data_IF_056389052456
#
_entry.id   IF_056389052456
#
_cell.length_a   1.000
_cell.length_b   1.000
_cell.length_c   1.000
_cell.angle_alpha   90.00
_cell.angle_beta   90.00
_cell.angle_gamma   90.00
#
_symmetry.space_group_name_H-M   'P 1'
#
loop_
_entity.id
_entity.type
_entity.pdbx_description
1 polymer ?
#
# COMPACT_ATOMS: atom_id res chain seq x y z
N UNK A 1 -9.83 17.74 -40.14
CA UNK A 1 -9.06 18.28 -41.35
C UNK A 1 -7.67 17.11 -40.68
N UNK A 2 -7.81 15.83 -40.81
CA UNK A 2 -6.09 15.20 -40.48
C UNK A 2 -5.10 16.00 -40.24
N UNK A 3 -4.34 15.97 -38.83
CA UNK A 3 -3.09 16.62 -38.59
C UNK A 3 -2.23 15.95 -39.91
N UNK A 4 -1.06 16.60 -40.88
CA UNK A 4 -0.36 15.78 -41.54
C UNK A 4 0.75 15.72 -40.58
N UNK A 5 1.44 14.52 -40.43
CA UNK A 5 3.07 14.28 -39.90
C UNK A 5 3.89 14.99 -40.74
N UNK A 6 4.50 15.88 -40.34
CA UNK A 6 5.81 16.42 -41.16
C UNK A 6 7.03 15.32 -41.15
N UNK A 7 6.89 14.44 -42.04
CA UNK A 7 8.56 13.51 -42.24
C UNK A 7 9.89 14.06 -42.55
N UNK A 8 10.03 14.21 -41.54
CA UNK A 8 12.05 13.92 -40.92
C UNK A 8 12.09 12.72 -40.67
N UNK A 9 12.76 12.16 -41.07
CA UNK A 9 12.89 10.74 -41.08
C UNK A 9 14.67 10.77 -40.02
N UNK A 10 13.81 11.41 -38.96
CA UNK A 10 14.69 11.09 -37.53
C UNK A 10 14.68 8.97 -37.50
N UNK A 11 15.71 8.81 -37.13
CA UNK A 11 15.89 7.30 -37.05
C UNK A 11 15.25 7.19 -35.12
N UNK A 12 14.29 6.42 -35.93
CA UNK A 12 13.09 6.74 -34.31
C UNK A 12 14.26 6.20 -33.16
N UNK A 13 14.64 7.11 -31.64
CA UNK A 13 14.96 6.81 -30.93
C UNK A 13 14.86 5.00 -30.68
N UNK A 14 15.39 4.02 -30.13
CA UNK A 14 15.65 2.36 -30.52
C UNK A 14 14.68 2.59 -28.63
N UNK A 15 14.89 3.13 -27.62
CA UNK A 15 14.00 2.97 -26.82
C UNK A 15 12.21 3.17 -26.99
N UNK A 16 12.25 4.30 -27.57
CA UNK A 16 10.94 5.11 -27.81
C UNK A 16 10.49 3.86 -28.93
N UNK A 17 10.83 3.42 -29.88
CA UNK A 17 10.44 2.36 -30.63
C UNK A 17 10.03 0.89 -29.84
N UNK A 18 10.99 0.47 -28.90
CA UNK A 18 10.59 -0.95 -28.07
C UNK A 18 9.52 -0.37 -26.98
N UNK A 19 9.37 1.03 -26.59
CA UNK A 19 8.40 1.65 -25.36
C UNK A 19 7.09 1.58 -25.83
N UNK A 20 7.07 1.89 -27.66
CA UNK A 20 6.06 1.88 -28.30
C UNK A 20 4.98 0.43 -28.66
N UNK A 21 5.92 -0.45 -28.83
CA UNK A 21 5.75 -1.97 -29.03
C UNK A 21 5.22 -2.33 -27.52
N UNK A 22 5.97 -2.28 -27.21
CA UNK A 22 5.83 -3.44 -26.06
C UNK A 22 4.20 -2.62 -25.23
N UNK A 23 4.35 -1.64 -24.67
CA UNK A 23 3.26 -0.85 -24.41
C UNK A 23 1.67 -1.17 -24.97
N UNK A 24 1.61 -1.83 -26.02
CA UNK A 24 0.58 -1.71 -26.46
C UNK A 24 0.35 -3.10 -26.73
N UNK A 25 1.30 -3.99 -26.46
CA UNK A 25 1.33 -5.64 -26.72
C UNK A 25 1.09 -6.35 -25.41
N UNK A 26 -0.40 -6.40 -24.58
CA UNK A 26 -0.24 -7.19 -23.72
C UNK A 26 0.53 -8.77 -23.65
N UNK A 27 0.80 -9.59 -24.27
CA UNK A 27 0.92 -10.56 -24.48
C UNK A 27 2.40 -10.16 -24.44
N UNK A 28 3.39 -9.60 -25.02
CA UNK A 28 4.56 -9.31 -24.91
C UNK A 28 4.62 -8.79 -23.67
N UNK A 29 4.05 -7.54 -22.98
CA UNK A 29 3.93 -7.41 -21.45
C UNK A 29 4.38 -8.54 -20.22
N UNK A 30 3.08 -9.57 -20.84
CA UNK A 30 2.93 -10.73 -20.15
C UNK A 30 4.68 -11.82 -20.42
N UNK A 31 4.93 -11.67 -21.44
CA UNK A 31 6.37 -12.76 -21.68
C UNK A 31 7.14 -11.89 -21.08
N UNK A 32 7.75 -10.60 -21.14
CA UNK A 32 9.12 -10.15 -20.57
C UNK A 32 8.30 -9.39 -18.67
N UNK A 33 7.58 -9.58 -18.55
CA UNK A 33 7.37 -8.66 -17.14
C UNK A 33 8.05 -9.51 -16.10
N UNK A 34 7.90 -10.75 -16.13
CA UNK A 34 8.60 -11.19 -15.08
C UNK A 34 10.12 -11.93 -15.76
N UNK A 35 10.37 -11.90 -16.58
CA UNK A 35 12.37 -12.37 -16.51
C UNK A 35 13.38 -11.33 -15.89
N UNK A 36 13.85 -11.94 -14.91
CA UNK A 36 14.88 -11.02 -13.70
C UNK A 36 16.03 -11.53 -14.70
N UNK A 37 16.20 -12.24 -15.00
CA UNK A 37 17.96 -12.04 -15.86
C UNK A 37 18.23 -11.06 -16.91
N UNK A 38 18.94 -10.36 -16.73
CA UNK A 38 18.96 -8.76 -17.70
C UNK A 38 19.54 -9.62 -19.28
N UNK A 39 20.39 -10.47 -19.58
CA UNK A 39 20.57 -11.13 -20.71
C UNK A 39 19.31 -11.83 -21.71
N UNK A 40 18.81 -12.78 -20.60
CA UNK A 40 17.35 -13.47 -20.96
C UNK A 40 16.79 -12.38 -21.99
N UNK A 41 16.11 -11.50 -20.59
CA UNK A 41 15.57 -10.38 -21.04
C UNK A 41 15.56 -9.38 -22.00
N UNK A 42 17.28 -9.41 -22.38
CA UNK A 42 17.32 -8.69 -23.62
C UNK A 42 17.51 -9.19 -25.15
N UNK A 43 17.85 -10.71 -25.05
CA UNK A 43 17.77 -11.45 -25.81
C UNK A 43 15.72 -11.50 -26.44
N UNK A 44 15.39 -12.05 -25.37
CA UNK A 44 13.88 -12.06 -25.45
C UNK A 44 12.94 -10.64 -26.26
N UNK A 45 13.53 -9.22 -25.85
CA UNK A 45 12.99 -7.83 -26.34
C UNK A 45 13.40 -8.16 -27.51
N UNK A 46 14.76 -8.09 -27.80
CA UNK A 46 15.25 -8.31 -29.05
C UNK A 46 14.26 -9.11 -30.02
N UNK A 47 14.12 -10.74 -29.83
CA UNK A 47 13.50 -11.36 -30.61
C UNK A 47 12.47 -10.71 -30.98
N UNK A 48 11.46 -9.91 -30.04
CA UNK A 48 10.36 -9.83 -30.19
C UNK A 48 10.19 -8.56 -30.96
N UNK A 49 10.99 -7.86 -30.54
CA UNK A 49 11.20 -6.12 -31.64
C UNK A 49 11.84 -6.86 -32.98
N UNK A 50 12.27 -7.99 -33.77
CA UNK A 50 12.86 -8.67 -34.96
C UNK A 50 11.88 -8.67 -35.59
N UNK A 51 11.12 -9.71 -35.10
CA UNK A 51 9.71 -10.62 -35.63
C UNK A 51 8.24 -9.33 -35.83
N UNK A 52 8.38 -8.32 -35.37
CA UNK A 52 7.93 -7.42 -35.90
C UNK A 52 8.43 -6.02 -36.73
N UNK A 53 9.86 -6.62 -37.37
CA UNK A 53 10.71 -6.20 -38.20
C UNK A 53 11.33 -4.16 -37.55
N UNK A 54 11.48 -4.53 -36.17
CA UNK A 54 12.16 -3.43 -35.97
C UNK A 54 13.63 -3.74 -35.71
N UNK A 55 14.42 -3.25 -36.55
CA UNK A 55 16.51 -3.20 -36.32
C UNK A 55 16.56 -3.17 -34.92
N UNK A 56 16.43 -4.40 -33.81
CA UNK A 56 17.01 -3.91 -32.65
C UNK A 56 17.48 -5.17 -32.21
N UNK A 57 19.09 -5.33 -31.85
CA UNK A 57 19.29 -6.27 -31.04
C UNK A 57 19.33 -6.58 -29.63
N UNK A 58 20.26 -7.39 -29.45
CA UNK A 58 20.28 -7.98 -27.68
C UNK A 58 21.05 -7.14 -26.91
N UNK A 59 22.06 -6.64 -27.59
CA UNK A 59 23.29 -5.55 -27.26
C UNK A 59 22.61 -4.69 -27.17
N UNK A 60 22.12 -3.56 -28.29
CA UNK A 60 21.11 -3.06 -27.69
C UNK A 60 20.35 -2.35 -26.95
N UNK A 61 19.41 -3.44 -26.48
CA UNK A 61 18.40 -3.57 -25.48
C UNK A 61 19.18 -3.92 -24.56
N UNK A 62 20.59 -4.48 -23.71
CA UNK A 62 21.23 -4.18 -22.73
C UNK A 62 22.24 -3.22 -22.43
N UNK A 63 22.77 -2.35 -23.69
CA UNK A 63 22.63 -1.04 -23.42
C UNK A 63 22.04 0.03 -22.77
N UNK A 64 20.20 0.00 -23.38
CA UNK A 64 19.19 0.66 -22.76
C UNK A 64 19.11 0.60 -20.74
N UNK A 65 19.16 -1.14 -20.94
CA UNK A 65 19.12 -1.37 -19.20
C UNK A 65 20.29 -1.09 -18.32
N UNK A 66 21.47 -0.47 -19.13
CA UNK A 66 22.54 0.34 -17.93
C UNK A 66 21.96 1.55 -17.71
N UNK A 67 21.40 2.16 -19.48
CA UNK A 67 21.38 3.63 -18.59
C UNK A 67 20.54 4.04 -18.03
N UNK A 68 19.88 2.81 -17.73
CA UNK A 68 18.54 3.27 -16.38
C UNK A 68 17.81 4.52 -17.11
N UNK A 69 17.06 4.64 -17.76
CA UNK A 69 16.16 5.63 -18.84
C UNK A 69 14.80 5.86 -17.33
N UNK A 70 14.82 7.50 -17.63
CA UNK A 70 13.55 7.78 -16.76
C UNK A 70 12.42 7.53 -17.37
N UNK A 71 11.24 6.81 -16.48
CA UNK A 71 10.16 6.45 -16.98
C UNK A 71 9.85 8.05 -17.62
N UNK A 72 8.90 8.00 -18.56
CA UNK A 72 8.81 8.76 -19.40
C UNK A 72 7.29 9.05 -18.83
N UNK A 73 6.87 10.63 -19.18
CA UNK A 73 5.54 10.82 -18.98
C UNK A 73 4.53 10.56 -20.36
N UNK A 74 3.32 10.35 -20.19
CA UNK A 74 3.21 9.80 -21.54
C UNK A 74 1.55 10.23 -21.40
N UNK A 75 0.74 11.42 -21.52
CA UNK A 75 -0.43 11.70 -21.57
C UNK A 75 -1.62 11.16 -22.10
N UNK A 76 -2.33 10.87 -21.50
CA UNK A 76 -3.77 10.35 -22.17
C UNK A 76 -3.66 8.67 -21.89
N UNK A 77 -2.13 8.37 -21.39
CA UNK A 77 -2.09 6.53 -21.70
C UNK A 77 -2.95 6.07 -20.15
N UNK A 78 -3.91 5.36 -20.60
CA UNK A 78 -4.85 4.34 -19.74
C UNK A 78 -4.22 3.01 -19.47
N UNK A 79 -3.24 2.92 -18.22
CA UNK A 79 -2.56 1.55 -18.20
C UNK A 79 -3.20 0.60 -17.90
N UNK A 80 -3.06 -0.65 -18.87
CA UNK A 80 -3.83 -1.81 -18.79
C UNK A 80 -4.16 -2.89 -17.64
N UNK A 81 -4.66 -3.62 -17.27
CA UNK A 81 -4.63 -4.07 -16.48
C UNK A 81 -3.49 -5.16 -16.09
N UNK A 82 -3.11 -4.92 -15.01
CA UNK A 82 -1.38 -5.62 -14.39
C UNK A 82 -0.63 -4.23 -13.90
N UNK A 83 -0.90 -3.35 -14.70
CA UNK A 83 -0.18 -1.71 -14.20
C UNK A 83 -0.63 -1.36 -12.49
N UNK A 84 0.40 -1.42 -12.07
CA UNK A 84 -0.12 -0.70 -10.51
C UNK A 84 0.33 0.83 -10.11
N UNK A 85 -0.19 1.40 -9.30
CA UNK A 85 0.24 3.04 -8.91
C UNK A 85 1.78 2.78 -7.84
N UNK A 86 2.74 2.88 -8.34
CA UNK A 86 3.87 2.85 -7.43
C UNK A 86 4.61 3.94 -6.62
N UNK A 87 4.19 5.18 -7.42
CA UNK A 87 4.47 6.18 -6.57
C UNK A 87 3.93 7.68 -7.48
N UNK A 88 3.20 8.66 -6.30
CA UNK A 88 3.01 9.98 -7.09
C UNK A 88 3.98 10.86 -6.83
N UNK A 89 4.99 11.56 -7.51
CA UNK A 89 5.89 12.04 -7.61
C UNK A 89 5.30 13.92 -8.59
N UNK A 90 6.31 14.82 -7.97
CA UNK A 90 5.92 15.74 -8.67
C UNK A 90 6.87 15.57 -10.15
N UNK A 91 6.54 15.91 -10.85
CA UNK A 91 7.00 16.19 -12.26
C UNK A 91 6.63 17.37 -13.10
N UNK A 92 7.85 18.58 -13.18
CA UNK A 92 7.54 19.85 -13.77
C UNK A 92 6.38 20.39 -13.35
N UNK A 93 6.44 20.28 -11.74
CA UNK A 93 5.44 21.20 -10.89
C UNK A 93 4.29 20.50 -11.44
N UNK A 94 3.78 19.49 -12.15
CA UNK A 94 2.46 18.56 -11.91
C UNK A 94 2.55 17.69 -10.77
N UNK A 95 1.62 16.50 -10.27
CA UNK A 95 1.63 15.49 -9.86
C UNK A 95 1.30 14.56 -10.81
N UNK A 96 2.09 13.31 -10.63
CA UNK A 96 2.40 12.36 -11.37
C UNK A 96 2.12 10.74 -11.28
N UNK A 97 1.64 10.18 -11.53
CA UNK A 97 1.74 8.36 -10.83
C UNK A 97 2.61 8.07 -11.95
N UNK A 98 3.72 7.35 -11.07
CA UNK A 98 4.31 6.18 -11.75
C UNK A 98 3.84 4.99 -11.51
N UNK A 99 3.80 4.13 -13.21
CA UNK A 99 2.90 3.10 -12.82
C UNK A 99 4.30 2.17 -12.87
N UNK A 100 4.03 0.91 -12.37
CA UNK A 100 4.38 -0.30 -12.56
C UNK A 100 3.68 -1.60 -12.71
N UNK A 101 4.43 -2.66 -13.88
CA UNK A 101 3.70 -3.67 -14.01
C UNK A 101 4.12 -5.08 -12.99
N UNK A 102 2.91 -5.54 -12.60
CA UNK A 102 2.55 -5.94 -11.97
C UNK A 102 2.27 -7.64 -12.21
N UNK A 103 1.19 -7.69 -13.64
CA UNK A 103 1.21 -8.56 -14.41
C UNK A 103 -0.03 -9.97 -13.58
N UNK A 104 0.29 -10.67 -13.26
CA UNK A 104 -0.57 -11.47 -12.81
C UNK A 104 -0.08 -11.66 -11.16
N UNK A 105 1.18 -11.10 -10.79
CA UNK A 105 1.07 -11.71 -8.94
C UNK A 105 0.31 -10.69 -8.42
N UNK A 106 0.25 -11.49 -6.83
CA UNK A 106 -0.21 -11.73 -5.92
C UNK A 106 0.49 -10.33 -4.88
N UNK A 107 -0.07 -9.52 -4.29
CA UNK A 107 0.16 -8.48 -2.97
C UNK A 107 0.16 -9.41 -2.07
N UNK A 108 1.35 -10.55 -1.78
CA UNK A 108 1.37 -11.51 -0.55
C UNK A 108 2.42 -10.96 0.47
N UNK A 109 2.99 -9.85 -0.33
CA UNK A 109 4.52 -9.45 0.72
C UNK A 109 3.52 -8.49 2.42
N UNK A 110 4.34 -8.90 3.21
CA UNK A 110 3.90 -7.80 4.55
C UNK A 110 3.52 -5.81 3.92
N UNK A 111 4.17 -5.50 3.27
CA UNK A 111 3.88 -3.87 3.04
C UNK A 111 3.86 -3.83 1.17
N UNK A 112 3.20 -3.02 0.71
CA UNK A 112 3.01 -3.08 -0.53
C UNK A 112 4.66 -1.99 -1.24
N UNK A 113 4.90 -1.71 -0.72
CA UNK A 113 6.85 -1.37 -0.51
C UNK A 113 7.76 -2.14 -0.76
N UNK A 114 7.45 -3.81 0.01
CA UNK A 114 8.39 -4.32 -0.46
C UNK A 114 7.81 -4.99 -1.65
N UNK A 115 6.84 -5.02 -2.13
CA UNK A 115 6.41 -5.72 -3.83
C UNK A 115 6.92 -4.78 -4.67
N UNK A 116 6.72 -3.54 -4.09
CA UNK A 116 7.15 -2.25 -5.35
C UNK A 116 8.85 -2.60 -5.24
N UNK A 117 9.29 -2.72 -4.65
CA UNK A 117 11.04 -3.11 -4.02
C UNK A 117 11.39 -3.97 -5.37
N UNK A 118 11.11 -5.28 -5.31
CA UNK A 118 11.34 -6.63 -6.21
C UNK A 118 11.07 -6.06 -7.63
N UNK A 119 9.89 -5.43 -7.68
CA UNK A 119 9.41 -5.19 -9.27
C UNK A 119 10.08 -4.05 -9.61
N UNK A 120 10.62 -3.21 -9.29
CA UNK A 120 11.77 -1.97 -9.23
C UNK A 120 12.86 -2.60 -10.35
N UNK A 121 13.64 -3.79 -9.57
CA UNK A 121 14.59 -4.37 -10.21
C UNK A 121 14.57 -5.26 -11.15
N UNK A 122 13.46 -5.32 -11.80
CA UNK A 122 13.44 -5.98 -13.00
C UNK A 122 13.88 -5.25 -14.23
N UNK A 123 14.38 -5.96 -15.34
CA UNK A 123 15.07 -5.57 -16.75
C UNK A 123 13.29 -4.48 -16.95
N UNK A 124 12.31 -5.04 -16.98
CA UNK A 124 11.21 -4.52 -17.48
C UNK A 124 10.86 -3.40 -16.85
N UNK A 125 10.54 -3.13 -15.58
CA UNK A 125 10.10 -1.84 -14.92
C UNK A 125 10.98 -0.84 -15.56
N UNK A 126 12.74 -1.31 -15.78
CA UNK A 126 13.71 0.07 -16.57
C UNK A 126 13.52 0.21 -17.54
N UNK A 127 12.47 -0.20 -18.43
CA UNK A 127 12.76 0.16 -20.00
C UNK A 127 10.74 0.56 -20.07
N UNK A 128 9.97 0.05 -19.48
CA UNK A 128 8.81 0.02 -19.43
C UNK A 128 8.17 0.85 -18.51
N UNK A 129 8.76 1.07 -17.27
CA UNK A 129 7.73 2.39 -16.06
C UNK A 129 7.47 3.68 -17.15
N UNK A 130 6.21 4.02 -16.85
CA UNK A 130 5.54 4.79 -17.30
C UNK A 130 4.80 5.97 -16.31
N UNK A 131 4.82 7.40 -16.97
CA UNK A 131 3.77 8.14 -15.90
C UNK A 131 2.91 8.97 -16.16
N UNK A 132 1.52 8.76 -15.81
CA UNK A 132 0.39 9.51 -16.10
C UNK A 132 0.11 10.88 -14.60
N UNK A 133 -0.41 11.86 -15.38
CA UNK A 133 -0.43 12.77 -14.64
C UNK A 133 -1.72 12.58 -13.76
N UNK A 134 -1.78 12.91 -12.24
CA UNK A 134 -2.48 12.45 -11.33
C UNK A 134 -3.96 12.56 -11.70
N UNK A 135 -4.03 13.75 -12.66
CA UNK A 135 -5.37 14.51 -12.85
C UNK A 135 -6.29 13.62 -13.26
N UNK A 136 -5.16 12.64 -14.57
CA UNK A 136 -5.96 11.30 -15.35
C UNK A 136 -7.12 10.00 -14.58
N UNK A 137 -6.36 10.45 -13.82
CA UNK A 137 -6.47 8.98 -12.39
C UNK A 137 -8.15 8.78 -12.52
N UNK A 138 -9.02 9.65 -12.79
CA UNK A 138 -10.20 9.47 -11.66
C UNK A 138 -10.84 8.77 -13.45
N UNK A 139 -10.56 9.80 -14.74
CA UNK A 139 -11.18 9.09 -15.63
C UNK A 139 -10.79 7.82 -16.18
N UNK A 140 -9.26 7.45 -16.05
CA UNK A 140 -8.98 6.33 -16.09
C UNK A 140 -9.48 5.05 -15.34
N UNK A 141 -9.92 5.39 -13.69
CA UNK A 141 -10.32 4.45 -13.27
C UNK A 141 -12.00 4.08 -13.27
N UNK A 142 -12.77 5.49 -13.93
CA UNK A 142 -13.63 5.03 -14.27
C UNK A 142 -14.40 3.72 -15.32
N UNK A 143 -13.16 3.69 -16.09
CA UNK A 143 -13.02 2.53 -17.32
C UNK A 143 -12.82 1.02 -16.35
N UNK A 144 -12.40 0.80 -15.08
CA UNK A 144 -12.33 0.18 -14.40
C UNK A 144 -13.63 -0.93 -13.86
N UNK A 145 -14.13 -1.58 -13.07
CA UNK A 145 -14.89 -2.62 -12.64
C UNK A 145 -15.07 -1.86 -11.41
N UNK A 146 -15.89 -1.29 -10.99
CA UNK A 146 -16.23 -0.26 -9.78
C UNK A 146 -15.95 -1.35 -8.29
N UNK A 147 -15.24 -1.73 -7.44
CA UNK A 147 -14.95 -2.27 -6.47
C UNK A 147 -14.70 -1.26 -5.79
N UNK A 148 -15.62 -1.40 -4.78
CA UNK A 148 -15.58 -0.73 -3.62
C UNK A 148 -14.76 -1.56 -2.38
N UNK A 149 -13.55 -1.35 -1.53
CA UNK A 149 -13.13 -1.89 -0.62
C UNK A 149 -13.88 -2.70 0.38
N UNK A 150 -14.37 -3.99 0.64
CA UNK A 150 -14.58 -5.12 1.56
C UNK A 150 -14.26 -4.94 2.70
N UNK A 151 -12.96 -4.01 3.26
CA UNK A 151 -13.00 -3.45 4.67
C UNK A 151 -11.51 -2.68 4.51
N UNK A 152 -11.91 -1.48 5.23
CA UNK A 152 -10.48 -0.67 5.74
C UNK A 152 -9.62 -1.15 7.20
N UNK A 153 -8.78 -0.84 7.25
CA UNK A 153 -8.00 -1.88 8.43
C UNK A 153 -7.11 -0.73 9.09
N UNK A 154 -7.73 -0.20 10.04
CA UNK A 154 -6.66 1.22 11.04
C UNK A 154 -6.13 0.51 12.09
N UNK A 155 -5.08 0.97 12.14
CA UNK A 155 -4.24 0.66 13.13
C UNK A 155 -3.23 1.73 14.39
N UNK A 156 -3.28 1.38 15.58
CA UNK A 156 -2.37 2.12 16.15
C UNK A 156 -0.51 1.87 15.90
N UNK A 157 -0.52 0.99 15.24
CA UNK A 157 0.81 0.40 14.87
C UNK A 157 1.48 -0.78 15.84
N UNK A 158 2.44 -1.58 15.39
CA UNK A 158 2.90 -2.51 16.21
C UNK A 158 1.89 -3.67 17.23
N UNK A 159 0.29 -3.67 16.44
CA UNK A 159 -0.43 -3.79 17.56
C UNK A 159 -1.12 -5.41 16.52
N UNK A 160 0.08 -5.90 15.24
CA UNK A 160 -0.66 -7.39 14.68
C UNK A 160 -1.38 -6.63 13.81
N UNK A 161 -1.81 -5.46 12.82
CA UNK A 161 -2.16 -5.06 11.57
C UNK A 161 -1.70 -5.87 10.12
N UNK A 162 -0.39 -6.14 10.31
CA UNK A 162 0.18 -6.43 9.27
C UNK A 162 0.37 -8.39 9.00
N UNK A 163 -0.20 -8.92 10.32
CA UNK A 163 -0.59 -10.08 10.87
C UNK A 163 -2.12 -10.22 9.84
N UNK A 164 -2.63 -9.58 10.60
CA UNK A 164 -4.02 -9.33 9.84
C UNK A 164 -4.12 -9.34 8.10
N UNK A 165 -3.32 -8.07 7.86
CA UNK A 165 -3.29 -8.44 6.34
C UNK A 165 -2.82 -9.61 5.99
N UNK A 166 -1.96 -10.06 5.62
CA UNK A 166 -1.19 -11.62 5.65
C UNK A 166 -2.12 -12.42 5.91
N UNK A 167 -3.07 -12.56 6.76
CA UNK A 167 -3.58 -13.73 6.89
C UNK A 167 -4.91 -13.58 5.94
N UNK A 168 -5.26 -12.09 5.81
CA UNK A 168 -6.11 -11.80 4.11
C UNK A 168 -5.44 -12.07 3.36
N UNK A 169 -4.20 -11.85 2.62
CA UNK A 169 -3.59 -12.44 2.05
C UNK A 169 -3.34 -13.67 1.28
N UNK A 170 -3.58 -14.38 2.45
CA UNK A 170 -3.62 -15.88 2.27
C UNK A 170 -4.64 -16.65 1.03
N UNK A 171 -5.92 -15.95 1.50
CA UNK A 171 -6.76 -16.34 0.37
C UNK A 171 -6.31 -15.77 -1.22
N UNK A 172 -7.10 -16.44 -1.86
CA UNK A 172 -6.91 -16.63 -3.08
C UNK A 172 -7.82 -15.55 -3.90
N UNK A 173 -9.33 -14.96 -3.27
CA UNK A 173 -9.64 -14.18 -3.50
C UNK A 173 -9.90 -13.20 -3.11
N UNK A 174 -9.00 -12.83 -2.06
CA UNK A 174 -8.32 -11.43 -1.99
C UNK A 174 -6.94 -10.60 -2.68
N UNK A 175 -7.81 -9.73 -3.12
CA UNK A 175 -6.66 -8.13 -2.69
C UNK A 175 -6.59 -7.30 -1.72
N UNK A 176 -5.14 -7.62 -0.91
CA UNK A 176 -4.65 -6.84 0.03
C UNK A 176 -3.49 -6.05 -0.35
N UNK A 177 -4.01 -4.57 0.10
CA UNK A 177 -3.36 -3.88 -0.30
C UNK A 177 -2.58 -2.97 0.85
N UNK A 178 -0.93 -3.42 1.58
CA UNK A 178 -1.01 -2.89 2.73
C UNK A 178 0.00 -1.92 2.84
N UNK A 179 -0.40 -0.58 3.61
CA UNK A 179 0.14 0.45 3.37
C UNK A 179 1.02 1.34 2.16
N UNK A 180 -0.06 1.34 1.16
CA UNK A 180 0.23 1.74 -0.55
C UNK A 180 0.88 3.32 -0.38
N UNK A 181 1.65 3.57 -0.07
CA UNK A 181 2.26 5.17 -0.28
C UNK A 181 1.67 6.37 -1.53
N UNK A 182 0.90 5.45 -2.45
CA UNK A 182 -0.12 6.41 -3.42
C UNK A 182 -1.13 6.81 -2.26
N UNK A 183 -1.98 5.90 -2.10
CA UNK A 183 -2.94 6.34 -0.82
C UNK A 183 -2.34 7.48 -0.20
N UNK A 184 -1.49 7.25 0.61
CA UNK A 184 -1.17 8.41 1.37
C UNK A 184 -0.70 10.04 0.48
N UNK A 185 -0.17 9.51 -0.29
CA UNK A 185 0.11 11.31 -1.41
C UNK A 185 -1.13 11.65 -1.41
N UNK A 186 -2.11 10.60 -1.98
CA UNK A 186 -3.63 12.13 -2.22
C UNK A 186 -4.05 12.21 -0.51
N UNK A 187 -4.31 11.59 0.59
CA UNK A 187 -4.34 12.05 1.47
C UNK A 187 -3.92 13.46 2.00
N UNK A 188 -2.37 13.52 1.44
CA UNK A 188 -1.54 15.08 2.29
C UNK A 188 -1.60 15.72 1.28
N UNK A 189 -2.59 15.97 0.06
CA UNK A 189 -3.19 16.71 -1.04
C UNK A 189 -3.78 18.19 -0.20
N UNK A 190 -2.70 19.19 0.05
CA UNK A 190 -2.94 20.83 0.73
C UNK A 190 -3.69 21.39 0.14
N UNK A 191 -3.19 21.22 -1.91
CA UNK A 191 -4.41 22.07 -2.84
C UNK A 191 -5.56 21.36 -2.62
N UNK A 192 -6.00 20.70 -2.59
CA UNK A 192 -7.63 19.53 -3.00
C UNK A 192 -8.17 19.80 -1.46
N UNK A 193 -9.63 20.02 -1.35
CA UNK A 193 -10.80 19.65 -0.54
C UNK A 193 -10.98 18.08 -0.51
N UNK A 194 -11.93 18.15 0.63
CA UNK A 194 -12.19 16.74 0.71
C UNK A 194 -12.93 15.95 -0.11
N UNK A 195 -13.49 16.49 -0.82
CA UNK A 195 -14.70 15.67 -1.76
C UNK A 195 -13.85 15.56 -3.37
N UNK A 196 -12.91 16.32 -3.77
CA UNK A 196 -11.83 16.15 -4.83
C UNK A 196 -10.71 14.95 -4.37
N UNK A 197 -10.34 15.23 -3.05
CA UNK A 197 -10.00 13.63 -2.20
C UNK A 197 -10.36 12.52 -2.19
N UNK A 198 -11.58 12.39 -2.05
CA UNK A 198 -12.28 11.41 -1.98
C UNK A 198 -12.50 10.79 -3.15
N UNK A 199 -12.95 11.44 -4.46
CA UNK A 199 -12.84 10.97 -5.93
C UNK A 199 -10.85 10.44 -5.92
N UNK A 200 -10.01 10.86 -5.77
CA UNK A 200 -8.97 10.58 -6.00
C UNK A 200 -9.02 9.35 -5.04
N UNK A 201 -8.79 9.26 -4.17
CA UNK A 201 -8.62 7.99 -2.98
C UNK A 201 -9.31 6.54 -3.55
N UNK A 202 -11.04 7.13 -4.01
CA UNK A 202 -11.82 5.98 -4.74
C UNK A 202 -10.87 5.79 -6.10
N UNK A 203 -10.21 6.41 -7.05
CA UNK A 203 -10.08 6.66 -8.04
C UNK A 203 -8.41 5.24 -7.74
N UNK A 204 -7.69 5.76 -6.86
CA UNK A 204 -6.44 5.12 -6.53
C UNK A 204 -6.48 3.92 -5.68
N UNK A 205 -7.64 3.46 -4.83
CA UNK A 205 -8.34 2.28 -4.96
C UNK A 205 -8.44 1.34 -5.34
N UNK A 206 -9.34 1.72 -6.77
CA UNK A 206 -10.04 1.22 -8.02
C UNK A 206 -8.33 0.38 -8.69
N UNK A 207 -7.52 1.45 -8.71
CA UNK A 207 -5.89 1.23 -9.42
C UNK A 207 -5.11 0.13 -8.61
N UNK A 208 -5.38 -0.03 -7.25
CA UNK A 208 -4.57 -0.65 -6.36
C UNK A 208 -4.89 -1.84 -6.26
N UNK A 209 -6.11 -1.90 -6.30
CA UNK A 209 -7.18 -3.07 -5.88
C UNK A 209 -7.75 -4.16 -7.33
N UNK A 210 -7.12 -3.59 -8.56
CA UNK A 210 -7.38 -4.49 -9.47
C UNK A 210 -7.41 -5.74 -9.49
N UNK A 211 -8.55 -6.65 -9.68
CA UNK A 211 -8.37 -7.98 -9.94
C UNK A 211 -7.62 -8.33 -10.93
N UNK A 212 -6.73 -9.60 -10.64
CA UNK A 212 -5.76 -9.41 -12.24
C UNK A 212 -5.55 -11.16 -11.76
N UNK A 213 -6.44 -11.74 -10.78
CA UNK A 213 -6.43 -13.49 -11.03
C UNK A 213 -8.10 -13.64 -10.68
N UNK A 214 -8.99 -13.16 -10.79
CA UNK A 214 -9.86 -13.42 -10.21
C UNK A 214 -10.39 -12.85 -9.17
N UNK A 215 -9.51 -12.44 -7.90
CA UNK A 215 -10.16 -11.96 -7.12
C UNK A 215 -11.39 -11.23 -6.66
N UNK A 216 -12.09 -11.48 -5.53
CA UNK A 216 -13.47 -10.74 -5.92
C UNK A 216 -14.04 -9.78 -4.62
N UNK A 217 -12.55 -9.51 -3.57
CA UNK A 217 -12.50 -8.73 -1.96
C UNK A 217 -11.16 -7.91 -2.41
N UNK A 218 -11.27 -6.62 -2.01
CA UNK A 218 -10.34 -5.99 -1.49
C UNK A 218 -10.58 -5.22 0.03
N UNK A 219 -9.44 -5.60 0.44
CA UNK A 219 -8.59 -5.17 1.70
C UNK A 219 -7.79 -3.78 1.65
N UNK A 220 -7.67 -2.92 2.18
CA UNK A 220 -7.31 -1.65 2.33
C UNK A 220 -6.31 -1.77 4.06
N UNK A 221 -5.25 -1.97 3.86
CA UNK A 221 -4.54 -1.72 5.06
C UNK A 221 -3.87 -0.37 5.23
N UNK A 222 -4.42 0.44 5.98
CA UNK A 222 -3.60 2.09 5.89
C UNK A 222 -2.39 2.03 6.58
N UNK A 223 -1.81 3.32 6.58
CA UNK A 223 -0.96 3.98 7.73
C UNK A 223 -1.51 3.97 8.68
N UNK A 224 -0.36 4.14 9.45
CA UNK A 224 -1.36 4.17 11.22
C UNK A 224 -1.72 5.60 11.27
N UNK A 225 -0.96 6.62 10.82
CA UNK A 225 -1.61 8.01 10.64
C UNK A 225 -3.07 8.09 10.05
N UNK A 226 -3.50 7.26 9.11
CA UNK A 226 -4.55 7.12 8.34
C UNK A 226 -5.98 7.44 9.09
N UNK A 227 -5.50 6.72 11.16
CA UNK A 227 -7.05 6.92 11.65
C UNK A 227 -7.43 8.29 11.89
N UNK A 228 -6.37 9.26 11.56
CA UNK A 228 -6.26 10.66 11.29
C UNK A 228 -7.54 11.20 10.47
N UNK A 229 -7.20 10.68 9.06
CA UNK A 229 -7.75 10.90 7.86
C UNK A 229 -9.42 10.00 7.69
N UNK A 230 -9.77 9.34 8.89
CA UNK A 230 -10.72 8.20 9.24
C UNK A 230 -12.34 9.06 8.48
N UNK A 231 -12.32 10.09 8.65
CA UNK A 231 -13.23 10.91 8.08
C UNK A 231 -13.05 11.02 6.45
N UNK A 232 -12.07 11.21 5.95
CA UNK A 232 -11.99 11.16 4.76
C UNK A 232 -12.39 9.76 4.02
N UNK A 233 -11.47 8.63 4.74
CA UNK A 233 -12.30 7.54 3.76
C UNK A 233 -13.35 7.02 4.09
N UNK A 234 -13.65 7.40 4.80
CA UNK A 234 -15.25 7.64 5.06
C UNK A 234 -16.00 8.40 3.95
N UNK A 235 -15.35 9.33 3.80
CA UNK A 235 -16.62 10.05 2.63
C UNK A 235 -15.98 9.23 1.42
N UNK A 236 -14.71 8.56 0.82
CA UNK A 236 -14.51 8.47 0.22
C UNK A 236 -14.91 6.80 -0.27
N UNK A 237 -15.51 5.87 0.89
CA UNK A 237 -16.24 4.53 0.26
C UNK A 237 -17.43 4.86 1.88
N UNK A 238 -18.31 5.41 2.08
CA UNK A 238 -19.35 5.57 3.10
C UNK A 238 -19.77 4.03 3.70
N UNK A 239 -19.91 2.81 2.54
CA UNK A 239 -20.49 1.40 2.72
C UNK A 239 -19.83 0.56 3.52
N UNK A 240 -18.34 1.49 3.06
CA UNK A 240 -17.19 -0.11 3.67
C UNK A 240 -16.80 0.35 4.93
N UNK A 241 -17.01 -1.07 5.69
CA UNK A 241 -16.67 -1.01 7.31
C UNK A 241 -15.17 -1.28 7.26
N UNK A 242 -15.07 -0.79 8.82
CA UNK A 242 -13.24 -0.47 8.94
C UNK A 242 -13.41 -1.24 10.64
N UNK A 243 -11.89 -1.41 10.69
CA UNK A 243 -11.71 -2.22 11.91
C UNK A 243 -10.50 -1.75 12.15
N UNK A 244 -10.44 -0.98 13.29
CA UNK A 244 -8.86 -0.29 14.10
C UNK A 244 -8.38 -1.74 15.18
N UNK A 245 -7.00 -1.89 14.63
CA UNK A 245 -6.51 -2.79 15.57
C UNK A 245 -5.59 -2.24 16.70
N UNK A 246 -5.48 -2.27 18.35
CA UNK A 246 -4.56 -1.90 18.76
C UNK A 246 -4.36 -2.64 19.88
N UNK A 247 -3.21 -2.31 20.51
CA UNK A 247 -2.74 -3.73 21.80
C UNK A 247 -2.34 -2.62 23.01
N UNK A 248 -1.94 -3.09 23.88
CA UNK A 248 -1.26 -2.21 25.48
C UNK A 248 0.01 -1.20 25.01
N UNK A 249 -0.36 -0.50 24.99
CA UNK A 249 0.60 0.60 25.33
C UNK A 249 2.04 0.36 25.24
N UNK A 250 2.21 -0.50 26.55
CA UNK A 250 3.76 -0.53 26.92
C UNK A 250 4.22 -1.36 25.92
N UNK A 251 3.51 -2.27 25.64
CA UNK A 251 4.47 -3.54 24.41
C UNK A 251 4.32 -2.93 22.99
N UNK A 252 3.70 -1.56 22.74
CA UNK A 252 3.86 -0.97 21.30
C UNK A 252 5.09 -0.13 21.77
N UNK A 253 4.78 0.91 23.09
CA UNK A 253 6.59 1.47 23.11
C UNK A 253 7.64 0.59 23.39
N UNK A 254 7.75 -0.17 24.01
CA UNK A 254 8.72 -1.19 23.92
C UNK A 254 9.53 -1.84 22.54
N UNK A 255 8.35 -1.58 21.51
CA UNK A 255 8.31 -2.36 20.42
C UNK A 255 9.14 -1.06 19.81
N UNK A 256 9.01 -0.01 19.89
CA UNK A 256 9.43 1.05 18.98
C UNK A 256 10.88 1.64 19.68
N UNK A 257 11.23 1.38 20.85
CA UNK A 257 12.43 1.76 21.80
C UNK A 257 13.43 0.63 20.87
N UNK A 258 12.80 -0.76 20.73
CA UNK A 258 13.61 -1.92 20.10
C UNK A 258 14.02 -1.32 18.41
N UNK A 259 13.27 -1.46 18.08
CA UNK A 259 13.06 -0.61 16.52
C UNK A 259 12.14 0.27 16.05
N UNK A 260 12.94 1.49 15.43
CA UNK A 260 11.74 2.74 15.44
C UNK A 260 11.27 2.15 13.93
N UNK A 261 9.32 2.71 14.18
CA UNK A 261 9.38 2.84 12.91
C UNK A 261 9.45 3.54 12.50
N UNK A 262 8.77 4.15 10.65
CA UNK A 262 9.24 5.32 9.89
C UNK A 262 8.56 6.49 10.84
N UNK A 263 7.28 6.22 10.89
CA UNK A 263 5.80 7.03 11.84
C UNK A 263 7.08 7.64 13.32
N UNK A 264 8.01 7.37 13.63
CA UNK A 264 8.65 7.79 14.90
C UNK A 264 9.32 8.39 14.50
N UNK A 265 9.76 8.64 13.00
CA UNK A 265 11.10 9.43 11.93
C UNK A 265 10.59 11.36 11.55
N UNK A 266 10.80 11.89 12.39
CA UNK A 266 10.61 13.14 11.93
C UNK A 266 10.80 13.51 10.41
N UNK A 267 11.92 13.44 10.04
CA UNK A 267 12.49 13.75 8.74
C UNK A 267 11.67 12.97 7.89
N UNK A 268 11.13 11.63 8.37
CA UNK A 268 10.52 10.98 7.00
C UNK A 268 9.02 11.36 7.07
N UNK A 269 8.39 11.23 8.85
CA UNK A 269 7.05 11.90 8.66
C UNK A 269 7.52 12.83 9.63
N UNK A 270 6.62 13.69 9.52
CA UNK A 270 6.55 15.16 9.82
C UNK A 270 5.85 15.25 11.05
N UNK A 271 6.23 16.15 11.89
CA UNK A 271 5.19 15.81 13.34
C UNK A 271 3.99 16.27 13.37
N UNK A 272 3.71 17.75 12.02
CA UNK A 272 3.18 18.21 11.56
C UNK A 272 1.78 16.78 11.28
N UNK A 273 1.82 15.90 10.81
CA UNK A 273 1.31 14.91 10.48
C UNK A 273 0.39 14.09 11.48
N UNK A 274 0.62 14.20 12.80
CA UNK A 274 0.07 14.00 13.83
C UNK A 274 -0.35 14.77 14.52
N UNK A 275 -0.20 16.04 14.19
CA UNK A 275 -0.56 17.66 15.09
C UNK A 275 0.22 17.14 16.19
N UNK A 276 1.69 17.34 16.29
CA UNK A 276 2.20 16.89 17.45
C UNK A 276 3.22 17.71 17.14
N UNK A 277 3.97 18.85 18.20
CA UNK A 277 5.01 19.61 17.92
C UNK A 277 6.08 19.01 18.61
N UNK A 278 7.47 18.73 18.07
CA UNK A 278 8.96 18.50 18.39
C UNK A 278 9.92 19.79 18.35
N UNK A 279 10.06 20.24 19.53
CA UNK A 279 10.44 21.90 19.62
C UNK A 279 12.16 21.60 19.62
N UNK A 280 12.52 20.55 19.94
CA UNK A 280 14.03 20.11 20.53
C UNK A 280 14.86 19.49 18.95
N UNK A 281 13.86 18.67 18.02
CA UNK A 281 14.09 18.41 16.47
C UNK A 281 14.39 16.51 16.96
N UNK A 282 14.72 16.27 18.43
CA UNK A 282 14.59 15.09 18.90
C UNK A 282 14.31 14.09 19.43
N UNK A 283 13.19 13.37 18.72
CA UNK A 283 12.55 12.41 19.02
C UNK A 283 12.88 11.25 19.93
N UNK A 284 12.40 11.68 20.98
CA UNK A 284 12.45 10.49 22.39
C UNK A 284 11.20 9.90 22.85
N UNK A 285 10.87 9.15 23.86
CA UNK A 285 10.27 8.26 24.28
C UNK A 285 8.61 8.97 24.36
N UNK A 286 8.63 10.31 25.03
CA UNK A 286 7.23 11.35 25.20
C UNK A 286 6.99 11.72 23.50
N UNK A 287 7.54 11.70 22.91
CA UNK A 287 7.10 12.11 21.20
C UNK A 287 6.63 10.92 20.97
N UNK A 288 7.28 9.76 20.98
CA UNK A 288 7.03 8.32 20.20
C UNK A 288 5.18 8.32 20.90
N UNK A 289 5.40 8.50 22.23
CA UNK A 289 3.97 8.44 22.91
C UNK A 289 3.47 8.86 22.49
N UNK A 290 3.01 10.82 22.27
CA UNK A 290 2.20 11.56 22.08
C UNK A 290 1.58 11.19 20.08
N UNK A 291 2.76 10.76 19.36
CA UNK A 291 2.13 9.99 18.32
C UNK A 291 1.75 8.87 18.08
N UNK A 292 1.84 8.28 19.11
CA UNK A 292 0.84 6.83 19.24
C UNK A 292 -0.42 7.28 19.80
N UNK A 293 -0.58 7.96 20.95
CA UNK A 293 -1.91 8.86 21.29
C UNK A 293 -2.37 9.27 20.28
N UNK A 294 -2.24 10.31 19.43
CA UNK A 294 -2.68 11.38 18.55
C UNK A 294 -3.68 9.80 17.24
N UNK A 295 -2.54 9.32 16.99
CA UNK A 295 -3.28 7.78 16.21
C UNK A 295 -4.25 7.23 16.83
N UNK A 296 -4.38 6.74 18.18
CA UNK A 296 -5.75 6.02 18.77
C UNK A 296 -6.69 6.81 19.11
N UNK A 297 -6.93 8.76 18.54
CA UNK A 297 -7.69 9.11 19.35
C UNK A 297 -8.01 9.64 17.80
N UNK A 298 -7.35 9.41 16.84
CA UNK A 298 -7.95 9.51 15.20
C UNK A 298 -9.66 8.77 15.49
N UNK A 299 -8.78 7.49 15.72
CA UNK A 299 -10.19 6.11 16.00
C UNK A 299 -11.46 6.54 16.80
N UNK A 300 -10.46 6.99 18.03
CA UNK A 300 -11.41 7.19 19.05
C UNK A 300 -13.14 8.24 19.13
N UNK A 301 -12.20 9.45 18.40
CA UNK A 301 -13.26 10.56 17.83
C UNK A 301 -14.36 10.14 16.85
N UNK A 302 -14.35 9.20 16.27
CA UNK A 302 -14.65 8.71 15.11
C UNK A 302 -15.74 7.69 15.11
N UNK A 303 -15.21 6.40 15.71
CA UNK A 303 -16.23 5.51 16.16
C UNK A 303 -17.38 5.60 16.59
N UNK A 304 -17.85 6.71 16.84
CA UNK A 304 -19.47 7.02 17.52
C UNK A 304 -20.11 7.08 16.35
N UNK A 305 -19.42 7.32 15.58
CA UNK A 305 -20.08 7.78 13.81
C UNK A 305 -20.44 6.50 13.50
N UNK A 306 -20.19 4.93 13.96
CA UNK A 306 -20.89 4.09 13.65
C UNK A 306 -19.94 3.35 12.11
N UNK A 307 -20.03 2.21 11.81
CA UNK A 307 -19.35 1.31 10.88
C UNK A 307 -17.91 0.97 11.11
N UNK A 308 -17.46 0.72 11.90
CA UNK A 308 -16.61 0.22 12.98
C UNK A 308 -16.79 -0.39 13.98
N UNK A 309 -15.54 -1.43 13.97
CA UNK A 309 -15.21 -2.42 14.89
C UNK A 309 -13.52 -2.34 15.57
N UNK A 310 -13.89 -2.18 16.95
CA UNK A 310 -12.25 -2.15 17.37
C UNK A 310 -12.14 -3.41 17.96
N UNK A 311 -10.62 -4.02 17.54
CA UNK A 311 -10.00 -5.30 17.99
C UNK A 311 -8.71 -5.09 18.95
N UNK A 312 -8.29 -5.65 20.03
CA UNK A 312 -7.53 -5.99 20.62
C UNK A 312 -6.43 -6.81 19.66
N UNK A 313 -5.29 -7.02 20.10
CA UNK A 313 -4.31 -7.63 19.69
C UNK A 313 -4.28 -8.99 20.63
N UNK A 314 -4.60 -8.98 22.16
CA UNK A 314 -4.74 -9.91 22.67
C UNK A 314 -6.10 -11.18 21.75
N UNK A 315 -7.10 -10.55 21.50
CA UNK A 315 -7.85 -11.20 20.20
C UNK A 315 -6.96 -11.78 19.13
N UNK A 316 -6.29 -11.47 18.80
CA UNK A 316 -5.88 -11.95 17.31
C UNK A 316 -5.02 -13.37 17.29
N UNK A 317 -5.25 -14.16 16.84
CA UNK A 317 -5.73 -14.22 15.47
C UNK A 317 -6.82 -14.68 15.44
N UNK A 318 -7.68 -15.57 16.39
CA UNK A 318 -8.97 -15.43 16.62
C UNK A 318 -10.55 -14.61 16.14
N UNK A 319 -10.24 -13.19 16.33
CA UNK A 319 -10.69 -12.46 16.35
C UNK A 319 -11.17 -12.21 14.76
N UNK A 320 -10.18 -12.87 14.03
CA UNK A 320 -10.18 -12.00 12.26
C UNK A 320 -11.10 -13.23 12.15
N UNK A 321 -11.31 -14.68 12.48
CA UNK A 321 -12.52 -15.62 11.55
C UNK A 321 -13.62 -14.94 12.28
N UNK A 322 -13.73 -14.96 13.71
CA UNK A 322 -14.72 -14.79 14.60
C UNK A 322 -15.48 -13.18 14.77
N UNK A 323 -14.87 -12.24 14.21
CA UNK A 323 -14.90 -10.77 14.69
C UNK A 323 -14.99 -10.02 13.10
N UNK A 324 -13.92 -10.09 12.33
CA UNK A 324 -13.71 -8.92 11.30
C UNK A 324 -13.91 -9.15 10.12
N UNK A 325 -13.31 -10.97 9.81
CA UNK A 325 -14.33 -11.54 8.51
C UNK A 325 -15.73 -11.01 8.63
N UNK A 326 -16.93 -11.73 9.65
CA UNK A 326 -18.20 -11.53 10.19
C UNK A 326 -18.64 -9.83 9.60
N UNK A 327 -17.80 -9.19 10.42
CA UNK A 327 -17.96 -7.55 9.99
C UNK A 327 -17.95 -7.09 9.18
N UNK A 328 -16.78 -7.73 8.10
CA UNK A 328 -16.43 -7.35 6.46
C UNK A 328 -17.39 -8.23 5.62
N UNK A 329 -18.73 -8.72 6.08
CA UNK A 329 -19.72 -9.42 5.31
C UNK A 329 -19.20 -10.52 4.73
N UNK A 330 -18.21 -10.88 5.12
CA UNK A 330 -17.05 -11.94 4.48
C UNK A 330 -17.94 -13.57 5.16
N UNK A 331 -18.08 -14.57 4.52
CA UNK A 331 -18.23 -16.30 4.59
C UNK A 331 -16.69 -16.53 3.54
N UNK A 332 -15.81 -16.89 4.43
CA UNK A 332 -14.34 -17.80 3.67
C UNK A 332 -15.02 -19.44 2.99
N UNK A 333 -15.03 -19.53 2.64
CA UNK A 333 -14.41 -21.20 2.08
C UNK A 333 -13.51 -21.99 2.83
N UNK A 334 -13.84 -23.24 3.30
CA UNK A 334 -13.23 -24.23 4.28
C UNK A 334 -12.04 -24.19 3.36
N UNK A 335 -11.10 -24.18 2.56
CA UNK A 335 -10.11 -23.86 1.86
C UNK A 335 -8.97 -22.44 2.15
N UNK A 336 -9.98 -21.61 1.77
CA UNK A 336 -9.69 -20.43 2.15
C UNK A 336 -9.00 -20.24 4.53
N UNK A 337 -10.22 -20.51 4.89
CA UNK A 337 -10.16 -20.99 6.46
C UNK A 337 -8.68 -21.51 6.60
N UNK A 338 -8.44 -22.32 5.81
CA UNK A 338 -7.56 -23.33 6.04
C UNK A 338 -5.73 -22.13 5.68
N UNK A 339 -6.17 -22.02 4.55
CA UNK A 339 -5.27 -20.81 4.04
C UNK A 339 -4.71 -19.85 4.87
N UNK A 340 -5.85 -19.21 5.41
CA UNK A 340 -5.51 -17.67 6.23
C UNK A 340 -5.19 -18.34 8.01
N UNK A 341 -5.30 -19.52 8.44
CA UNK A 341 -4.77 -20.50 9.67
C UNK A 341 -3.54 -20.43 9.64
N UNK A 342 -3.52 -20.98 8.66
CA UNK A 342 -1.97 -21.56 7.99
C UNK A 342 -1.08 -20.06 8.22
N UNK A 343 -1.34 -19.10 7.13
CA UNK A 343 -0.85 -18.09 7.75
C UNK A 343 -0.76 -17.18 9.31
N UNK A 344 -1.91 -17.65 9.99
CA UNK A 344 -1.80 -16.69 11.22
C UNK A 344 -0.90 -17.60 12.28
N UNK A 345 -0.22 -18.42 11.86
CA UNK A 345 0.80 -19.34 13.00
C UNK A 345 2.31 -18.69 12.42
N UNK A 346 2.17 -17.90 11.64
CA UNK A 346 3.69 -17.47 10.91
C UNK A 346 3.84 -15.84 11.15
N UNK A 347 5.28 -15.75 11.11
CA UNK A 347 5.77 -14.36 11.49
C UNK A 347 5.42 -13.15 10.75
N UNK A 348 4.27 -12.25 10.73
CA UNK A 348 4.20 -11.97 9.87
C UNK A 348 4.79 -10.66 8.72
N UNK A 349 6.47 -10.66 8.87
CA UNK A 349 6.87 -9.90 8.53
C UNK A 349 8.21 -10.81 7.83
N UNK A 350 8.33 -12.01 8.73
CA UNK A 350 9.29 -12.79 8.07
C UNK A 350 8.34 -14.32 7.99
N UNK A 351 7.66 -14.66 7.02
CA UNK A 351 6.25 -15.38 6.54
C UNK A 351 6.99 -17.13 6.75
N UNK A 352 8.66 -17.09 6.43
CA UNK A 352 9.15 -18.13 6.45
C UNK A 352 9.47 -18.54 8.38
N UNK A 353 9.58 -18.24 8.86
CA UNK A 353 8.95 -18.14 10.14
C UNK A 353 8.22 -18.47 11.15
N UNK A 354 8.51 -19.13 12.32
CA UNK A 354 6.89 -19.33 13.32
C UNK A 354 7.26 -18.17 14.02
N UNK A 355 5.80 -17.65 14.20
CA UNK A 355 5.63 -17.00 15.07
C UNK A 355 5.42 -17.22 16.70
N UNK A 356 6.23 -16.69 17.11
CA UNK A 356 6.25 -16.25 18.75
C UNK A 356 5.68 -15.09 19.78
N UNK A 357 5.19 -15.99 20.66
CA UNK A 357 4.61 -14.39 21.63
C UNK A 357 5.33 -13.95 21.94
N UNK A 358 5.11 -12.33 21.83
CA UNK A 358 5.96 -11.76 22.57
C UNK A 358 5.52 -10.68 23.58
N UNK A 359 4.28 -10.46 24.01
CA UNK A 359 3.99 -9.57 24.96
C UNK A 359 4.11 -9.78 26.26
N UNK A 360 4.27 -10.93 26.71
CA UNK A 360 5.50 -11.05 28.08
C UNK A 360 6.36 -10.75 28.20
N UNK A 361 7.68 -10.81 27.26
CA UNK A 361 8.93 -10.28 27.28
C UNK A 361 8.93 -8.83 27.28
N UNK A 362 7.77 -8.25 26.64
CA UNK A 362 8.15 -6.53 26.28
C UNK A 362 7.62 -6.40 27.59
N UNK A 363 6.45 -6.44 28.31
CA UNK A 363 6.16 -6.35 29.34
C UNK A 363 7.07 -6.07 30.26
N UNK A 364 7.89 -7.42 30.42
CA UNK A 364 9.05 -7.28 31.47
C UNK A 364 10.45 -6.69 30.93
N UNK A 365 10.62 -5.89 29.66
CA UNK A 365 11.60 -5.31 29.30
C UNK A 365 11.29 -3.94 29.43
N UNK A 366 9.54 -3.55 29.92
CA UNK A 366 9.64 -2.27 30.33
C UNK A 366 10.19 -1.18 31.47
N UNK A 367 10.98 -0.28 31.03
CA UNK A 367 11.37 0.28 32.19
C UNK A 367 10.57 1.92 32.70
N UNK A 368 10.63 1.94 34.06
CA UNK A 368 9.66 2.64 34.78
C UNK A 368 9.39 3.98 34.53
N UNK A 369 10.60 4.33 33.53
CA UNK A 369 10.65 5.66 32.84
C UNK A 369 9.35 5.61 31.53
N UNK A 370 9.40 4.23 30.90
CA UNK A 370 8.98 3.93 29.66
C UNK A 370 7.18 3.98 29.86
N UNK A 371 6.91 3.45 31.38
CA UNK A 371 5.42 3.11 32.06
C UNK A 371 5.30 4.15 32.40
N UNK A 372 5.63 5.30 32.73
CA UNK A 372 5.62 6.76 33.63
C UNK A 372 4.76 7.19 32.56
N UNK A 373 6.02 7.50 31.03
CA UNK A 373 5.18 7.65 29.55
C UNK A 373 3.99 7.59 29.22
N UNK A 374 3.78 6.27 29.48
CA UNK A 374 2.72 5.11 28.84
C UNK A 374 1.66 5.51 29.39
N UNK A 375 1.53 5.80 30.84
CA UNK A 375 0.53 5.95 31.84
C UNK A 375 0.07 7.87 31.69
N UNK A 376 1.20 8.29 31.53
CA UNK A 376 1.25 9.48 31.47
C UNK A 376 0.19 10.23 29.68
N UNK A 377 0.55 9.17 28.78
CA UNK A 377 0.19 10.22 27.22
C UNK A 377 -0.84 9.19 26.65
N UNK A 378 -0.91 7.41 26.78
CA UNK A 378 -1.62 6.68 26.42
C UNK A 378 -2.60 5.76 26.86
N UNK A 379 -2.38 5.47 28.33
CA UNK A 379 -3.84 5.23 29.45
C UNK A 379 -4.75 5.35 29.17
N UNK A 380 -5.27 7.12 29.34
CA UNK A 380 -6.54 7.72 29.03
C UNK A 380 -7.29 7.71 27.72
N UNK A 381 -6.37 7.32 26.48
CA UNK A 381 -7.06 6.69 24.84
C UNK A 381 -7.40 5.27 25.25
N UNK A 382 -6.01 4.46 25.52
CA UNK A 382 -6.34 3.19 25.41
C UNK A 382 -7.67 2.86 26.22
N UNK A 383 -7.99 3.25 27.15
CA UNK A 383 -8.87 2.97 28.58
C UNK A 383 -10.09 3.26 27.83
N UNK A 384 -10.27 4.12 26.74
CA UNK A 384 -11.08 4.86 26.21
C UNK A 384 -11.89 3.71 24.83
N UNK A 385 -10.22 3.40 24.25
CA UNK A 385 -10.79 2.32 23.27
C UNK A 385 -11.21 1.08 23.56
N UNK A 386 -10.76 0.38 25.25
CA UNK A 386 -11.72 -1.01 25.90
C UNK A 386 -12.87 -0.82 26.20
N UNK A 387 -12.83 0.83 26.70
CA UNK A 387 -14.57 0.59 27.42
C UNK A 387 -15.70 0.62 26.05
N UNK A 388 -15.13 1.34 24.77
CA UNK A 388 -15.67 1.59 23.75
C UNK A 388 -15.82 -0.11 22.85
N UNK A 389 -14.82 -0.79 22.79
CA UNK A 389 -14.94 -2.09 22.75
C UNK A 389 -15.70 -3.12 23.61
N UNK A 390 -15.79 -3.09 24.47
CA UNK A 390 -16.57 -3.66 25.35
C UNK A 390 -18.02 -3.34 25.56
N UNK A 391 -18.40 -1.91 24.69
CA UNK A 391 -19.88 -1.58 25.07
C UNK A 391 -19.91 -1.97 23.28
N UNK A 392 -19.47 -2.34 22.40
CA UNK A 392 -19.89 -2.27 21.31
C UNK A 392 -20.01 -4.21 20.44
N UNK A 393 -19.54 -4.94 21.51
CA UNK A 393 -19.26 -6.43 21.63
C UNK A 393 -21.06 -6.55 22.21
#
# INVERSE_FOLDING_TARGET
MPARLETTTSTADPLTTLRALVLRDVALQDALGDINDFTVFAERAAEAAQARGLDLDAETVRDLLYASPRPPVIDGLTPTPGWLPAEVSEVGGRPAITWMRFGRRRLDEPFYDDALVRRRFLPFSRLFGVRTALSDLAAWSAALPAQQPTGLIFHMSRCGSTLAAQVLAASPANVVVSEAAPLNAVTRRGDLDDDAKAVLLRAMAAALGQARNGESRLFLKLDCWHSRDLPLFRRAFPDTPWVFLYREPVEVMVSQTRRRGVQMVPSLVPPATFGVDLPDGVPDDDYCARVLAAVCEGAVRHYPVGGGRLVNYSQLPEALFTQILPHFGVTPSEAEIQAMRAAGVRDAKAPEQVFTPDGLDKRQAATPALRLVCERRLDAVYRRLEAMRAAGD
#
